data_IF_621403956743
#
_entry.id   IF_621403956743
#
_cell.length_a   1.000
_cell.length_b   1.000
_cell.length_c   1.000
_cell.angle_alpha   90.00
_cell.angle_beta   90.00
_cell.angle_gamma   90.00
#
_symmetry.space_group_name_H-M   'P 1'
#
loop_
_entity.id
_entity.type
_entity.pdbx_description
1 polymer ?
#
# COMPACT_ATOMS: atom_id res chain seq x y z
N UNK A 1 3.19 5.57 -4.24
CA UNK A 1 3.17 6.68 -3.42
C UNK A 1 1.39 6.90 -2.64
N UNK A 2 1.02 7.53 -3.48
CA UNK A 2 -0.30 7.64 -3.36
C UNK A 2 -1.86 7.42 -3.31
N UNK A 3 -1.80 5.64 -3.07
CA UNK A 3 -2.35 4.56 -2.78
C UNK A 3 -2.02 3.87 -1.63
N UNK A 4 -1.09 3.90 -1.18
CA UNK A 4 -0.48 2.96 -0.10
C UNK A 4 -0.17 4.24 0.78
N UNK A 5 0.32 5.35 1.21
CA UNK A 5 0.94 6.11 1.57
C UNK A 5 -0.08 6.27 2.88
N UNK A 6 0.24 7.24 4.09
CA UNK A 6 -0.82 7.52 4.83
C UNK A 6 0.15 8.66 5.60
N UNK A 7 -0.72 9.11 6.95
CA UNK A 7 -0.55 10.61 7.19
C UNK A 7 0.98 10.33 8.26
N UNK A 8 1.37 9.13 8.37
CA UNK A 8 2.84 8.99 9.26
C UNK A 8 3.67 8.72 7.98
N UNK A 9 3.78 8.72 6.65
CA UNK A 9 4.78 8.82 5.78
C UNK A 9 3.98 7.93 4.61
N UNK A 10 5.20 7.03 4.18
CA UNK A 10 5.43 6.36 2.93
C UNK A 10 4.98 4.49 3.26
N UNK A 11 3.91 4.24 2.79
CA UNK A 11 3.78 2.46 3.27
C UNK A 11 4.47 1.65 1.36
N UNK A 12 5.13 1.09 1.42
CA UNK A 12 5.87 0.61 0.57
C UNK A 12 5.93 -0.73 -0.02
N UNK A 13 5.07 -1.31 -0.96
CA UNK A 13 4.99 -2.70 -1.24
C UNK A 13 6.26 -3.45 -1.28
N UNK A 14 6.44 -4.47 -0.47
CA UNK A 14 7.54 -5.20 -0.27
C UNK A 14 8.72 -5.43 -1.37
N UNK A 15 7.71 -5.41 -2.91
CA UNK A 15 8.58 -6.16 -4.69
C UNK A 15 9.00 -4.65 -4.73
N UNK A 16 8.59 -3.68 -4.18
CA UNK A 16 9.67 -2.39 -4.65
C UNK A 16 10.41 -1.55 -3.63
N UNK A 17 9.91 -1.59 -2.38
CA UNK A 17 10.75 -1.08 -1.06
C UNK A 17 12.51 -1.10 -1.21
N UNK A 18 13.33 -0.68 -1.35
CA UNK A 18 14.56 -0.58 -1.42
C UNK A 18 15.39 -0.83 -0.31
N UNK A 19 14.45 -0.69 1.19
CA UNK A 19 14.69 -1.36 2.41
C UNK A 19 13.77 -2.40 2.62
N UNK A 20 13.72 -3.34 3.09
CA UNK A 20 12.54 -4.45 2.84
C UNK A 20 12.15 -4.78 4.51
N UNK A 21 13.41 -4.77 5.42
CA UNK A 21 13.53 -5.18 6.48
C UNK A 21 14.53 -4.36 7.19
N UNK A 22 14.36 -3.36 8.38
CA UNK A 22 15.39 -3.00 8.99
C UNK A 22 15.47 -3.42 10.56
N UNK A 23 16.90 -3.95 10.85
CA UNK A 23 17.01 -3.88 12.12
C UNK A 23 17.50 -3.04 13.05
N UNK A 24 16.98 -2.75 13.98
CA UNK A 24 17.25 -1.31 14.92
C UNK A 24 17.80 -2.44 16.19
N UNK A 25 18.78 -2.21 17.13
CA UNK A 25 19.07 -2.57 18.30
C UNK A 25 18.97 -1.37 19.14
N UNK A 26 18.72 -1.89 20.99
CA UNK A 26 18.33 -1.14 21.71
C UNK A 26 19.38 -1.45 22.43
N UNK A 27 20.07 -0.64 23.17
CA UNK A 27 21.25 -0.92 23.99
C UNK A 27 21.40 0.26 25.27
N UNK A 28 22.60 0.21 26.22
CA UNK A 28 23.09 0.90 27.16
C UNK A 28 24.55 0.51 27.31
N UNK A 29 24.65 -1.19 26.82
CA UNK A 29 26.17 -0.56 27.24
C UNK A 29 27.31 -1.48 25.53
N UNK A 30 28.22 -1.09 25.14
CA UNK A 30 28.67 -1.37 24.48
C UNK A 30 29.20 -3.23 24.16
N UNK A 31 28.90 -4.14 24.73
CA UNK A 31 29.09 -5.38 25.13
C UNK A 31 27.49 -5.62 24.84
N UNK A 32 26.43 -5.54 25.06
CA UNK A 32 24.98 -5.32 24.59
C UNK A 32 24.86 -5.14 23.01
N UNK A 33 25.22 -4.14 23.07
CA UNK A 33 25.43 -3.45 21.26
C UNK A 33 25.95 -4.85 20.30
N UNK A 34 27.47 -5.28 20.50
CA UNK A 34 28.09 -6.06 19.87
C UNK A 34 27.32 -7.62 19.86
N UNK A 35 26.42 -8.14 21.02
CA UNK A 35 26.06 -9.56 21.05
C UNK A 35 24.71 -9.12 20.18
N UNK A 36 23.85 -8.03 20.27
CA UNK A 36 22.59 -8.13 19.44
C UNK A 36 23.18 -7.87 17.97
N UNK A 37 24.08 -7.04 17.66
CA UNK A 37 24.68 -6.90 16.21
C UNK A 37 25.16 -7.88 15.32
N UNK A 38 25.73 -8.71 16.76
CA UNK A 38 26.33 -10.63 16.08
C UNK A 38 25.30 -11.08 14.87
N UNK A 39 23.62 -11.31 16.13
CA UNK A 39 22.35 -11.90 15.91
C UNK A 39 21.98 -11.34 14.75
N UNK A 40 21.66 -10.11 14.46
CA UNK A 40 20.83 -9.00 13.70
C UNK A 40 21.85 -9.63 11.96
N UNK A 41 23.26 -9.27 12.23
CA UNK A 41 24.31 -9.91 10.90
C UNK A 41 23.80 -11.31 10.29
N UNK A 42 24.09 -12.20 11.68
CA UNK A 42 23.39 -13.61 10.91
C UNK A 42 22.05 -13.59 10.71
N UNK A 43 21.25 -13.11 10.84
CA UNK A 43 20.12 -13.07 10.28
C UNK A 43 19.90 -12.23 9.43
N UNK A 44 20.40 -11.21 9.12
CA UNK A 44 20.89 -10.26 7.81
C UNK A 44 21.29 -11.31 6.45
N UNK A 45 21.97 -12.42 6.91
CA UNK A 45 23.13 -12.77 5.85
C UNK A 45 21.98 -13.72 5.35
N UNK A 46 20.97 -14.90 6.14
CA UNK A 46 19.62 -15.49 5.80
C UNK A 46 18.91 -15.15 5.10
N UNK A 47 18.53 -13.59 5.26
CA UNK A 47 17.44 -12.86 4.78
C UNK A 47 18.10 -12.92 3.39
N UNK A 48 18.88 -12.16 3.18
CA UNK A 48 19.84 -12.03 2.49
C UNK A 48 20.43 -13.32 0.78
N UNK A 49 20.28 -13.89 1.84
CA UNK A 49 20.26 -15.11 0.91
C UNK A 49 19.20 -16.14 -0.08
N UNK A 50 17.87 -15.58 0.55
CA UNK A 50 16.57 -15.58 0.21
C UNK A 50 16.42 -14.30 -0.58
N UNK A 51 17.30 -13.18 -0.77
CA UNK A 51 16.78 -12.05 -1.87
C UNK A 51 16.03 -10.68 -0.97
N UNK A 52 15.72 -10.95 0.72
CA UNK A 52 15.55 -10.17 1.12
C UNK A 52 16.38 -9.12 1.39
N UNK A 53 16.29 -8.00 0.95
CA UNK A 53 16.66 -6.42 1.04
C UNK A 53 16.69 -5.89 2.43
N UNK A 54 17.76 -6.43 3.52
CA UNK A 54 18.08 -6.08 4.83
C UNK A 54 18.60 -5.04 5.54
N UNK A 55 18.60 -4.19 6.15
CA UNK A 55 19.41 -3.02 6.81
C UNK A 55 19.64 -3.02 8.24
N UNK A 56 20.89 -3.18 8.63
CA UNK A 56 21.05 -3.21 10.36
C UNK A 56 21.37 -1.47 10.72
N UNK A 57 20.66 -1.20 11.57
CA UNK A 57 21.05 0.29 11.86
C UNK A 57 21.51 0.09 13.08
N UNK A 58 23.03 0.32 13.80
CA UNK A 58 23.73 0.52 14.50
C UNK A 58 24.35 2.04 14.72
N UNK A 59 23.93 3.14 14.38
CA UNK A 59 24.34 4.38 14.13
C UNK A 59 23.83 5.09 15.89
N UNK A 60 24.97 5.01 16.63
CA UNK A 60 24.60 5.26 18.07
C UNK A 60 24.51 7.17 17.96
N UNK A 61 24.37 8.10 17.06
CA UNK A 61 24.30 9.29 17.37
C UNK A 61 22.55 9.44 17.33
N UNK A 62 21.77 8.65 17.10
CA UNK A 62 20.22 8.47 16.79
C UNK A 62 19.41 7.51 17.95
N UNK A 63 18.53 8.48 19.17
CA UNK A 63 17.76 7.24 19.26
C UNK A 63 17.14 6.42 19.40
N UNK A 64 16.80 5.09 19.56
CA UNK A 64 15.77 4.17 19.12
C UNK A 64 14.33 4.63 18.63
N UNK A 65 14.11 5.47 19.37
CA UNK A 65 12.71 5.85 18.49
C UNK A 65 12.39 7.00 17.58
N UNK A 66 13.40 7.83 17.06
CA UNK A 66 13.72 8.57 16.43
C UNK A 66 14.31 7.76 15.37
N UNK A 67 14.84 6.67 15.27
CA UNK A 67 15.24 5.90 14.12
C UNK A 67 13.71 5.17 13.71
N UNK A 68 12.93 4.90 14.79
CA UNK A 68 11.68 3.77 14.69
C UNK A 68 10.67 4.59 13.62
N UNK A 69 10.41 6.53 14.03
CA UNK A 69 9.52 6.79 13.28
C UNK A 69 10.31 6.95 11.57
N UNK A 70 11.54 7.15 11.97
CA UNK A 70 12.42 7.40 10.44
C UNK A 70 11.98 6.41 9.34
N UNK A 71 12.30 5.11 9.97
CA UNK A 71 12.43 4.31 8.74
C UNK A 71 10.65 3.90 8.75
N UNK A 72 9.21 4.22 9.59
CA UNK A 72 8.26 4.21 9.03
C UNK A 72 7.85 5.40 8.55
N UNK A 73 8.55 6.85 8.37
CA UNK A 73 7.88 7.81 7.49
C UNK A 73 8.43 7.29 5.98
N UNK A 74 9.50 6.17 5.93
CA UNK A 74 10.52 6.23 4.53
C UNK A 74 9.66 4.78 3.99
N UNK A 75 9.24 4.65 4.78
CA UNK A 75 7.77 3.48 4.32
C UNK A 75 8.72 1.94 4.51
N UNK A 76 9.59 1.40 5.54
CA UNK A 76 10.34 0.35 5.25
C UNK A 76 9.64 -0.50 6.24
N UNK A 77 8.31 -1.67 5.29
CA UNK A 77 7.74 -2.76 5.40
C UNK A 77 7.71 -3.50 6.76
N UNK A 78 9.35 -4.02 7.21
CA UNK A 78 9.40 -4.48 8.75
C UNK A 78 10.79 -3.73 8.66
N UNK A 79 10.07 -3.62 10.68
CA UNK A 79 10.72 -3.26 11.72
C UNK A 79 11.41 -4.59 12.47
N UNK A 80 12.41 -4.52 12.71
CA UNK A 80 12.91 -5.32 14.03
C UNK A 80 14.23 -4.48 15.07
N UNK A 81 13.19 -5.26 16.47
CA UNK A 81 14.20 -4.42 17.18
C UNK A 81 14.14 -5.42 18.38
N UNK A 82 15.53 -5.63 18.73
CA UNK A 82 16.06 -6.37 20.04
C UNK A 82 16.69 -5.30 20.92
N UNK A 83 16.31 -5.80 22.59
CA UNK A 83 16.91 -4.79 23.65
C UNK A 83 17.56 -5.91 23.86
N UNK A 84 18.42 -5.83 25.11
CA UNK A 84 18.90 -6.73 26.57
C UNK A 84 17.96 -7.91 26.91
N UNK A 85 17.07 -7.83 27.11
CA UNK A 85 15.70 -8.25 27.59
C UNK A 85 15.43 -9.44 26.16
N UNK A 86 14.63 -8.48 25.38
CA UNK A 86 14.79 -9.43 24.49
C UNK A 86 15.89 -11.05 24.09
N UNK A 87 17.27 -9.94 23.70
CA UNK A 87 18.28 -10.85 23.26
C UNK A 87 18.54 -12.24 24.75
N UNK A 88 18.27 -11.96 25.91
CA UNK A 88 18.11 -12.78 27.06
C UNK A 88 17.20 -13.79 26.89
N UNK A 89 16.00 -13.67 26.35
CA UNK A 89 14.47 -14.61 26.17
C UNK A 89 14.67 -15.05 24.44
N UNK A 90 15.97 -14.87 23.63
CA UNK A 90 15.47 -15.39 22.72
C UNK A 90 14.65 -14.92 21.56
N UNK A 91 14.04 -13.70 21.97
CA UNK A 91 12.93 -13.22 21.44
C UNK A 91 13.25 -11.57 20.43
N UNK A 92 12.25 -11.40 19.86
CA UNK A 92 12.93 -9.87 18.60
C UNK A 92 11.09 -8.95 18.65
N UNK A 93 11.14 -7.83 18.87
CA UNK A 93 10.04 -7.36 18.33
C UNK A 93 10.12 -6.65 17.29
N UNK A 94 9.23 -7.38 16.28
CA UNK A 94 8.63 -7.18 14.75
C UNK A 94 7.55 -6.05 14.64
N UNK A 95 7.59 -5.02 13.63
CA UNK A 95 6.68 -4.01 13.94
C UNK A 95 6.41 -4.23 11.98
N UNK A 96 5.06 -3.96 12.12
CA UNK A 96 4.54 -3.78 10.09
C UNK A 96 4.65 -2.33 9.99
N UNK A 97 4.56 -2.14 8.94
CA UNK A 97 4.48 -0.98 8.60
C UNK A 97 2.59 -0.44 7.93
N UNK A 98 2.41 -1.61 7.49
CA UNK A 98 1.08 -1.40 6.80
C UNK A 98 -0.39 -0.99 7.31
N UNK A 99 -0.34 -2.55 8.99
CA UNK A 99 -1.34 -2.31 10.04
C UNK A 99 -0.59 -1.85 11.15
N UNK A 100 0.34 -1.11 11.44
CA UNK A 100 1.10 -0.61 12.26
C UNK A 100 1.09 -1.54 13.59
N UNK A 101 0.61 -2.90 13.47
CA UNK A 101 0.66 -3.81 14.50
C UNK A 101 2.10 -4.39 14.90
N UNK A 102 2.45 -4.57 16.59
CA UNK A 102 3.78 -4.75 17.03
C UNK A 102 3.44 -6.53 17.66
N UNK A 103 4.49 -7.13 17.33
CA UNK A 103 4.54 -8.54 17.62
C UNK A 103 5.93 -8.99 18.52
N UNK A 104 6.01 -9.59 19.60
CA UNK A 104 7.14 -10.50 19.76
C UNK A 104 7.20 -11.96 19.53
N UNK A 105 8.26 -12.15 18.15
CA UNK A 105 8.42 -13.72 17.98
C UNK A 105 9.60 -13.82 18.48
N UNK A 106 10.03 -15.59 18.37
CA UNK A 106 10.66 -16.05 18.80
C UNK A 106 11.88 -15.74 17.41
N UNK A 107 13.61 -15.99 17.78
CA UNK A 107 14.09 -15.17 16.77
C UNK A 107 14.71 -15.94 15.84
N UNK A 108 14.36 -17.58 16.29
CA UNK A 108 14.78 -18.36 15.63
C UNK A 108 13.80 -19.06 14.73
N UNK A 109 12.72 -18.09 14.49
CA UNK A 109 11.85 -18.39 13.10
C UNK A 109 11.44 -16.86 12.71
N UNK A 110 12.49 -15.98 13.11
CA UNK A 110 12.56 -14.59 12.68
C UNK A 110 12.61 -14.52 11.06
N UNK A 111 13.45 -15.54 10.50
CA UNK A 111 14.14 -15.44 9.15
C UNK A 111 12.60 -15.77 7.96
N UNK A 112 11.76 -17.21 8.76
CA UNK A 112 11.07 -17.39 8.10
C UNK A 112 9.58 -16.31 8.29
N UNK A 113 9.66 -16.23 9.50
CA UNK A 113 7.97 -15.26 9.75
C UNK A 113 8.10 -13.90 8.65
N UNK A 114 9.15 -13.32 8.83
CA UNK A 114 9.73 -12.30 8.05
C UNK A 114 9.32 -12.48 6.58
N UNK A 115 9.71 -13.67 5.99
CA UNK A 115 9.62 -13.58 4.64
C UNK A 115 7.87 -13.98 4.30
N UNK A 116 7.38 -14.68 5.13
CA UNK A 116 6.07 -14.67 4.91
C UNK A 116 5.12 -13.52 5.15
N UNK A 117 5.66 -12.79 5.78
CA UNK A 117 5.39 -11.41 6.17
C UNK A 117 5.46 -10.59 5.16
N UNK A 118 6.50 -10.32 4.68
CA UNK A 118 6.46 -9.55 3.39
C UNK A 118 5.37 -10.22 1.87
N UNK A 119 5.02 -11.12 2.06
CA UNK A 119 4.18 -11.95 1.11
C UNK A 119 2.68 -11.33 1.21
N UNK A 120 2.61 -11.59 3.08
CA UNK A 120 1.23 -10.95 3.33
C UNK A 120 0.49 -9.77 2.81
N UNK A 121 2.17 -8.72 3.47
CA UNK A 121 1.48 -7.36 3.52
C UNK A 121 1.56 -7.03 1.79
N UNK A 122 2.56 -7.44 0.85
CA UNK A 122 2.52 -7.13 -0.57
C UNK A 122 0.74 -7.96 -1.09
N UNK A 123 0.48 -8.34 -0.75
CA UNK A 123 -1.44 -9.15 -0.90
C UNK A 123 -2.06 -8.11 -0.16
N UNK A 124 -1.86 -8.16 1.20
CA UNK A 124 -2.81 -7.10 1.90
C UNK A 124 -3.17 -5.31 1.27
N UNK A 125 -1.88 -5.19 0.74
CA UNK A 125 -1.78 -3.14 0.13
C UNK A 125 -2.55 -3.57 -1.00
N UNK A 126 -2.07 -4.75 -1.94
CA UNK A 126 -3.33 -4.93 -3.24
C UNK A 126 -4.52 -5.21 -3.00
N UNK A 127 -4.82 -5.69 -2.24
CA UNK A 127 -6.58 -6.21 -1.65
C UNK A 127 -7.05 -4.68 -1.45
N UNK A 128 -6.19 -4.31 -0.42
CA UNK A 128 -6.97 -2.83 0.31
C UNK A 128 -7.11 -1.99 -0.88
N UNK A 129 -6.43 -1.84 -1.88
CA UNK A 129 -6.63 -0.68 -3.12
C UNK A 129 -7.40 -1.58 -4.16
N UNK A 130 -7.74 -2.44 -4.13
CA UNK A 130 -8.92 -3.16 -4.78
C UNK A 130 -9.72 -3.12 -4.53
N UNK A 131 -10.24 -2.85 -3.26
CA UNK A 131 -11.26 -2.73 -2.38
C UNK A 131 -11.82 -1.61 -2.26
N UNK A 132 -10.83 -0.68 -1.73
CA UNK A 132 -10.69 1.19 -1.92
C UNK A 132 -11.62 1.51 -3.49
N UNK A 133 -10.62 0.79 -4.69
CA UNK A 133 -11.52 1.32 -5.82
C UNK A 133 -12.40 0.91 -6.20
N UNK A 134 -12.79 -0.46 -5.85
CA UNK A 134 -14.34 -0.75 -5.84
C UNK A 134 -15.22 -0.18 -5.32
N UNK A 135 -15.06 0.28 -4.27
CA UNK A 135 -15.88 1.20 -3.21
C UNK A 135 -16.31 2.78 -3.80
N UNK A 136 -15.40 3.37 -4.21
CA UNK A 136 -14.68 4.31 -5.34
C UNK A 136 -15.17 4.34 -6.19
N UNK A 137 -15.79 2.84 -7.01
CA UNK A 137 -16.56 3.51 -8.04
C UNK A 137 -17.80 2.83 -8.48
N UNK A 138 -19.17 3.77 -8.81
CA UNK A 138 -20.41 3.44 -8.54
C UNK A 138 -21.18 3.67 -9.95
N UNK A 139 -21.98 2.57 -9.99
CA UNK A 139 -22.93 2.65 -11.33
C UNK A 139 -23.87 3.67 -11.38
N UNK A 140 -25.00 4.56 -12.62
CA UNK A 140 -25.04 5.90 -12.45
C UNK A 140 -26.00 5.36 -13.60
N UNK A 141 -27.18 6.02 -13.53
CA UNK A 141 -27.88 5.28 -14.91
C UNK A 141 -28.82 6.80 -15.70
N UNK A 142 -28.71 7.83 -14.47
CA UNK A 142 -28.83 8.97 -14.90
C UNK A 142 -27.96 10.21 -14.70
N UNK A 143 -28.30 10.73 -16.01
CA UNK A 143 -26.76 11.97 -15.69
C UNK A 143 -27.68 13.37 -14.99
N UNK A 144 -28.45 13.55 -14.46
CA UNK A 144 -28.73 13.84 -13.09
C UNK A 144 -28.18 13.47 -11.59
N UNK A 145 -28.05 11.93 -11.46
CA UNK A 145 -27.48 11.59 -10.55
C UNK A 145 -25.90 11.29 -10.40
N UNK A 146 -25.41 11.33 -11.93
CA UNK A 146 -24.02 11.29 -12.23
C UNK A 146 -23.39 13.11 -12.01
N UNK A 147 -24.04 13.95 -12.09
CA UNK A 147 -23.51 15.42 -11.63
C UNK A 147 -23.41 15.88 -10.47
N UNK A 148 -24.78 14.76 -9.54
CA UNK A 148 -24.80 15.71 -8.21
C UNK A 148 -23.43 14.20 -7.32
N UNK A 149 -22.75 13.52 -8.33
CA UNK A 149 -21.70 13.22 -7.61
C UNK A 149 -20.44 12.97 -7.63
N UNK A 150 -20.18 13.34 -8.99
CA UNK A 150 -18.92 13.30 -9.69
C UNK A 150 -17.85 14.14 -8.96
N UNK A 151 -18.71 15.29 -8.60
CA UNK A 151 -18.21 16.08 -7.50
C UNK A 151 -17.64 15.87 -6.04
N UNK A 152 -17.34 14.64 -5.89
CA UNK A 152 -17.48 13.39 -4.39
C UNK A 152 -15.99 12.83 -4.63
N UNK A 153 -15.50 12.17 -5.87
CA UNK A 153 -14.72 12.07 -6.45
C UNK A 153 -15.17 10.45 -7.00
N UNK A 154 -14.18 9.65 -7.26
CA UNK A 154 -14.35 8.26 -7.39
C UNK A 154 -14.43 8.54 -9.13
N UNK A 155 -15.04 6.87 -9.76
CA UNK A 155 -15.00 6.22 -10.72
C UNK A 155 -16.54 5.99 -11.20
N UNK A 156 -17.16 6.23 -12.36
CA UNK A 156 -18.41 6.16 -12.33
C UNK A 156 -18.90 5.63 -13.94
N UNK A 157 -19.18 4.53 -13.51
CA UNK A 157 -19.66 3.64 -14.98
C UNK A 157 -20.54 4.08 -15.34
N UNK A 158 -21.17 4.57 -16.47
CA UNK A 158 -22.42 5.05 -17.12
C UNK A 158 -22.35 4.52 -18.90
N UNK A 159 -23.97 4.30 -18.82
CA UNK A 159 -23.65 4.28 -20.45
C UNK A 159 -23.48 5.43 -21.11
N UNK A 160 -23.30 5.20 -22.42
CA UNK A 160 -22.68 6.58 -23.44
C UNK A 160 -22.73 5.62 -24.76
N UNK A 161 -23.32 6.81 -25.91
CA UNK A 161 -24.03 6.49 -26.46
C UNK A 161 -22.90 6.29 -27.99
N UNK A 162 -21.92 6.61 -28.14
CA UNK A 162 -20.39 6.46 -28.62
C UNK A 162 -20.06 8.09 -29.60
N UNK A 163 -20.79 8.84 -29.10
CA UNK A 163 -20.85 9.98 -29.89
C UNK A 163 -19.68 11.17 -29.17
N UNK A 164 -19.41 11.61 -29.76
CA UNK A 164 -17.95 12.63 -29.41
C UNK A 164 -19.20 14.28 -28.74
N UNK A 165 -20.06 14.65 -29.50
CA UNK A 165 -21.29 15.78 -28.88
C UNK A 165 -21.38 14.97 -27.48
N UNK A 166 -21.64 14.06 -26.93
CA UNK A 166 -21.75 13.58 -25.50
C UNK A 166 -20.81 14.13 -24.77
N UNK A 167 -19.85 13.37 -25.31
CA UNK A 167 -18.43 13.60 -24.37
C UNK A 167 -17.87 14.84 -23.91
N UNK A 168 -18.09 15.77 -24.75
CA UNK A 168 -17.97 17.04 -24.92
C UNK A 168 -19.52 18.29 -24.02
N UNK A 169 -20.11 17.44 -24.14
CA UNK A 169 -21.41 18.43 -23.09
C UNK A 169 -21.05 17.78 -21.79
N UNK A 170 -20.96 16.44 -21.51
CA UNK A 170 -20.17 16.01 -20.29
C UNK A 170 -18.85 16.59 -19.74
N UNK A 171 -18.28 16.62 -20.64
CA UNK A 171 -16.41 17.47 -20.34
C UNK A 171 -17.14 18.96 -19.87
N UNK A 172 -18.22 19.68 -20.44
CA UNK A 172 -18.07 21.25 -20.33
C UNK A 172 -19.21 21.33 -19.55
N UNK A 173 -19.80 20.62 -18.66
CA UNK A 173 -20.94 20.72 -17.94
C UNK A 173 -20.55 20.22 -16.47
N UNK A 174 -19.06 19.32 -16.10
CA UNK A 174 -19.34 18.31 -15.25
C UNK A 174 -17.30 18.62 -15.08
N UNK A 175 -16.98 19.04 -16.52
CA UNK A 175 -15.31 18.19 -16.38
C UNK A 175 -14.45 16.78 -16.00
N UNK A 176 -15.72 15.71 -16.20
CA UNK A 176 -15.59 14.59 -16.13
C UNK A 176 -15.31 14.23 -18.05
N UNK A 177 -14.33 12.83 -17.86
CA UNK A 177 -13.94 12.46 -18.82
C UNK A 177 -14.07 11.51 -19.47
N UNK A 178 -14.38 10.46 -20.44
CA UNK A 178 -14.28 9.08 -20.24
C UNK A 178 -12.69 8.70 -19.63
N UNK A 179 -12.15 7.68 -18.77
CA UNK A 179 -10.66 7.34 -18.73
C UNK A 179 -10.44 6.02 -19.69
N UNK A 180 -11.59 4.92 -19.46
CA UNK A 180 -11.54 3.59 -20.59
C UNK A 180 -13.01 3.27 -20.51
N UNK A 181 -12.77 2.24 -21.53
CA UNK A 181 -14.18 1.40 -21.78
C UNK A 181 -13.52 0.13 -21.77
N UNK A 182 -13.93 -0.43 -20.46
CA UNK A 182 -13.99 -1.84 -19.46
C UNK A 182 -13.82 -2.98 -20.39
N UNK A 183 -12.94 -3.72 -20.86
CA UNK A 183 -12.99 -5.24 -21.66
C UNK A 183 -13.44 -5.99 -20.60
N UNK A 184 -14.45 -5.78 -21.37
CA UNK A 184 -15.82 -6.75 -20.73
C UNK A 184 -16.31 -7.55 -21.74
N UNK A 185 -16.08 -9.30 -21.29
CA UNK A 185 -16.23 -10.44 -22.52
C UNK A 185 -17.65 -10.30 -22.54
N UNK A 186 -18.68 -9.88 -21.46
CA UNK A 186 -20.56 -9.95 -21.88
C UNK A 186 -20.66 -8.59 -21.91
N UNK A 187 -20.38 -7.52 -22.50
CA UNK A 187 -21.23 -6.35 -22.39
C UNK A 187 -22.27 -6.18 -22.86
N UNK A 188 -22.96 -5.36 -21.46
CA UNK A 188 -24.09 -5.00 -21.43
C UNK A 188 -25.05 -3.86 -21.82
N UNK A 189 -26.09 -4.02 -23.07
CA UNK A 189 -26.13 -3.06 -23.60
C UNK A 189 -27.16 -1.91 -22.03
N UNK A 190 -27.13 -0.79 -22.85
CA UNK A 190 -28.58 0.18 -22.68
C UNK A 190 -28.99 1.25 -23.03
N UNK A 191 -28.48 2.12 -22.03
CA UNK A 191 -29.49 3.44 -22.95
C UNK A 191 -28.36 4.57 -22.15
N UNK A 192 -27.90 5.78 -22.76
CA UNK A 192 -27.25 6.39 -22.52
C UNK A 192 -28.10 7.71 -21.90
N UNK A 193 -26.88 7.68 -20.79
CA UNK A 193 -27.38 8.40 -19.26
C UNK A 193 -27.65 10.30 -20.02
N UNK A 194 -27.06 10.77 -21.00
CA UNK A 194 -27.54 12.14 -21.42
C UNK A 194 -28.30 12.20 -22.24
N UNK A 195 -28.48 11.12 -23.40
CA UNK A 195 -29.44 10.89 -24.53
C UNK A 195 -30.72 10.31 -24.38
N UNK A 196 -30.47 9.47 -24.04
CA UNK A 196 -31.30 8.38 -23.75
C UNK A 196 -31.06 6.85 -24.78
N UNK A 197 -30.46 7.51 -26.06
CA UNK A 197 -29.92 6.85 -27.00
C UNK A 197 -29.24 5.42 -26.98
N UNK A 198 -29.16 4.36 -27.62
CA UNK A 198 -29.00 3.04 -27.46
C UNK A 198 -26.95 2.87 -27.19
N UNK A 199 -26.62 2.59 -26.04
CA UNK A 199 -25.43 2.20 -25.90
C UNK A 199 -25.05 0.39 -26.05
N UNK A 200 -23.92 0.86 -26.41
CA UNK A 200 -23.49 -0.89 -26.29
C UNK A 200 -22.80 -1.12 -25.24
N UNK A 201 -22.29 -0.19 -24.08
CA UNK A 201 -21.86 -0.99 -22.69
C UNK A 201 -21.77 0.45 -22.07
N UNK A 202 -21.13 0.01 -20.20
CA UNK A 202 -20.89 1.13 -19.16
C UNK A 202 -19.86 1.25 -19.59
N UNK A 203 -19.33 2.77 -20.12
CA UNK A 203 -17.57 3.29 -19.54
C UNK A 203 -17.62 3.73 -18.71
N UNK A 204 -16.27 4.23 -18.02
CA UNK A 204 -15.67 4.79 -16.86
C UNK A 204 -15.38 6.25 -16.98
N UNK A 205 -16.34 6.86 -16.18
CA UNK A 205 -16.22 8.71 -16.70
C UNK A 205 -15.45 9.09 -14.82
N UNK A 206 -14.45 9.67 -15.04
CA UNK A 206 -14.31 10.66 -14.09
C UNK A 206 -13.51 11.94 -13.97
N UNK A 207 -13.20 12.57 -12.89
CA UNK A 207 -12.18 14.06 -12.81
C UNK A 207 -10.84 13.52 -13.38
N UNK A 208 -10.40 14.42 -13.98
CA UNK A 208 -8.46 14.11 -14.23
C UNK A 208 -7.88 14.77 -12.72
N UNK A 209 -6.65 13.68 -12.38
CA UNK A 209 -5.86 15.00 -11.88
C UNK A 209 -5.40 16.18 -12.40
#
# INVERSE_FOLDING_TARGET
VMTHSDDEGLVLPPKLAPIQVVAVPIYKTEEEFQRIEEKFMALGKELKAKGIRFKFDGDDNKRPGWKFNEYEVKGVPIRLAMGPRDLENGLVELARRDTKEKSSISFESASATVEQLLLDIQSNLLERSKLHRAHNTFEVDTYEEFKQRIDEGGFFLAHWDGTEATEELVKNETKATIRCIPFTEHPVPGKCMVTGQPSAQRVIFAKAY
#
